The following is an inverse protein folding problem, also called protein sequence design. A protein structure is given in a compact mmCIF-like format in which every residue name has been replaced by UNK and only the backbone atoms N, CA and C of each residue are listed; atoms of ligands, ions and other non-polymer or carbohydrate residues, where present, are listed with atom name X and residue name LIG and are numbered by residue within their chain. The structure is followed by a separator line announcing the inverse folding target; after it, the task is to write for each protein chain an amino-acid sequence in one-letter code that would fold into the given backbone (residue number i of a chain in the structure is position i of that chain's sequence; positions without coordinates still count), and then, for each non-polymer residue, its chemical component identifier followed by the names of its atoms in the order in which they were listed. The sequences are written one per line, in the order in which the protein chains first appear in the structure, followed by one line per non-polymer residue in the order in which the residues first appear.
data_IF_952880779153
#
_entry.id   IF_952880779153
#
_cell.length_a   1.000
_cell.length_b   1.000
_cell.length_c   1.000
_cell.angle_alpha   90.00
_cell.angle_beta   90.00
_cell.angle_gamma   90.00
#
_symmetry.space_group_name_H-M   'P 1'
#
loop_
_entity.id
_entity.type
_entity.pdbx_description
1 polymer ?
#
# COMPACT_ATOMS: atom_id res chain seq x y z
N UNK A 1 -2.64 -38.59 -52.60
CA UNK A 1 -2.47 -37.12 -52.15
C UNK A 1 -1.84 -36.89 -50.52
N UNK A 2 -1.35 -36.53 -49.85
CA UNK A 2 -0.98 -36.79 -48.76
C UNK A 2 -1.37 -35.63 -47.77
N UNK A 3 -1.84 -36.52 -46.19
CA UNK A 3 -2.51 -35.76 -45.31
C UNK A 3 -1.52 -34.01 -45.32
N UNK A 4 -0.11 -33.91 -45.66
CA UNK A 4 0.48 -33.23 -45.57
C UNK A 4 0.04 -31.92 -46.12
N UNK A 5 -0.43 -31.73 -47.55
CA UNK A 5 -0.88 -31.41 -48.32
C UNK A 5 -2.49 -30.49 -48.09
N UNK A 6 -2.74 -31.16 -47.19
CA UNK A 6 -4.31 -30.51 -46.78
C UNK A 6 -4.08 -30.03 -45.14
N UNK A 7 -3.02 -30.23 -44.56
CA UNK A 7 -2.74 -29.69 -43.73
C UNK A 7 -1.91 -28.22 -43.65
N UNK A 8 -1.49 -27.79 -44.71
CA UNK A 8 -1.06 -26.79 -45.54
C UNK A 8 -1.81 -26.16 -46.28
N UNK A 9 -2.59 -26.62 -47.00
CA UNK A 9 -3.68 -25.26 -47.21
C UNK A 9 -4.44 -25.30 -45.96
N UNK A 10 -5.16 -25.99 -45.33
CA UNK A 10 -6.08 -25.31 -44.07
C UNK A 10 -5.01 -23.89 -43.73
N UNK A 11 -3.84 -24.42 -42.85
CA UNK A 11 -2.90 -23.65 -42.99
C UNK A 11 -2.95 -21.87 -43.26
N UNK A 12 -2.81 -22.04 -44.78
CA UNK A 12 -3.13 -21.26 -45.77
C UNK A 12 -4.35 -20.34 -45.94
N UNK A 13 -5.18 -20.69 -45.81
CA UNK A 13 -6.37 -20.68 -45.65
C UNK A 13 -6.65 -19.68 -44.41
N UNK A 14 -6.47 -20.28 -43.47
CA UNK A 14 -6.32 -19.64 -42.22
C UNK A 14 -5.81 -17.73 -41.99
N UNK A 15 -4.15 -18.34 -42.80
CA UNK A 15 -4.02 -16.82 -42.62
C UNK A 15 -4.27 -15.77 -43.89
N UNK A 16 -4.73 -16.48 -45.13
CA UNK A 16 -5.86 -15.67 -46.01
C UNK A 16 -7.26 -15.23 -45.43
N UNK A 17 -7.49 -15.73 -44.66
CA UNK A 17 -9.11 -15.51 -44.00
C UNK A 17 -8.65 -14.70 -42.55
N UNK A 18 -7.48 -14.64 -41.66
CA UNK A 18 -7.43 -13.42 -41.10
C UNK A 18 -6.72 -12.42 -41.42
N UNK A 19 -6.02 -12.14 -43.03
CA UNK A 19 -5.75 -11.01 -43.75
C UNK A 19 -6.82 -10.43 -44.15
N UNK A 20 -7.94 -10.57 -44.69
CA UNK A 20 -9.31 -10.40 -45.22
C UNK A 20 -9.86 -10.24 -44.15
N UNK A 21 -9.81 -10.27 -42.88
CA UNK A 21 -11.03 -10.43 -41.58
C UNK A 21 -10.49 -9.35 -40.99
N UNK A 22 -8.89 -8.67 -40.89
CA UNK A 22 -8.14 -7.93 -40.21
C UNK A 22 -8.58 -6.22 -40.99
N UNK A 23 -8.19 -7.04 -42.21
CA UNK A 23 -9.20 -5.45 -43.41
C UNK A 23 -10.56 -5.16 -43.03
N UNK A 24 -11.68 -6.18 -42.66
CA UNK A 24 -12.68 -5.49 -42.35
C UNK A 24 -12.57 -4.70 -41.17
N UNK A 25 -12.06 -5.06 -40.28
CA UNK A 25 -11.51 -4.06 -39.21
C UNK A 25 -11.16 -2.50 -39.80
N UNK A 26 -10.19 -3.14 -40.45
CA UNK A 26 -9.38 -1.86 -40.74
C UNK A 26 -10.60 -0.64 -41.68
N UNK A 27 -11.16 -1.51 -43.07
CA UNK A 27 -12.44 -0.72 -43.37
C UNK A 27 -13.66 0.02 -42.15
N UNK A 28 -14.19 -0.69 -41.89
CA UNK A 28 -14.94 0.08 -40.53
C UNK A 28 -14.28 1.46 -39.78
N UNK A 29 -13.25 1.56 -40.14
CA UNK A 29 -12.01 2.76 -39.36
C UNK A 29 -12.56 3.78 -39.91
N UNK A 30 -12.86 4.07 -40.73
CA UNK A 30 -13.08 5.61 -41.61
C UNK A 30 -13.69 6.85 -40.45
N UNK A 31 -14.43 6.83 -39.42
CA UNK A 31 -14.58 7.36 -38.98
C UNK A 31 -14.53 7.23 -37.01
N UNK A 32 -12.95 6.91 -36.71
CA UNK A 32 -12.30 7.10 -35.72
C UNK A 32 -11.93 7.97 -34.81
N UNK A 33 -12.36 9.06 -34.80
CA UNK A 33 -11.61 10.42 -34.15
C UNK A 33 -10.10 10.64 -33.43
N UNK A 34 -9.02 10.65 -34.49
CA UNK A 34 -7.58 10.96 -34.03
C UNK A 34 -8.11 11.34 -32.45
N UNK A 35 -7.09 11.37 -31.80
CA UNK A 35 -6.70 11.98 -30.28
C UNK A 35 -6.05 13.54 -30.96
N UNK A 36 -6.87 14.45 -30.44
CA UNK A 36 -6.34 16.05 -30.73
C UNK A 36 -7.04 16.60 -29.08
N UNK A 37 -6.31 18.04 -29.32
CA UNK A 37 -5.74 18.57 -28.20
C UNK A 37 -6.04 20.19 -28.72
N UNK A 38 -7.14 21.11 -28.28
CA UNK A 38 -7.26 22.25 -28.39
C UNK A 38 -7.28 23.11 -27.10
N UNK A 39 -6.85 22.98 -26.27
CA UNK A 39 -6.51 23.31 -25.02
C UNK A 39 -7.79 23.12 -23.33
N UNK A 40 -8.05 21.74 -23.96
CA UNK A 40 -9.18 20.66 -22.63
C UNK A 40 -8.30 19.97 -22.13
N UNK A 41 -7.47 19.77 -20.49
CA UNK A 41 -6.55 19.12 -20.22
C UNK A 41 -6.27 17.76 -20.92
N UNK A 42 -4.91 17.47 -21.14
CA UNK A 42 -4.46 16.63 -22.13
C UNK A 42 -4.71 15.33 -22.02
N UNK A 43 -4.89 15.38 -20.54
CA UNK A 43 -5.02 14.08 -20.04
C UNK A 43 -6.55 13.22 -19.87
N UNK A 44 -7.43 14.55 -20.18
CA UNK A 44 -9.13 14.10 -19.98
C UNK A 44 -8.88 13.76 -21.50
N UNK A 45 -8.63 14.07 -22.58
CA UNK A 45 -9.25 14.07 -23.79
C UNK A 45 -8.40 12.71 -24.24
N UNK A 46 -7.16 12.07 -23.49
CA UNK A 46 -6.78 10.98 -23.44
C UNK A 46 -7.65 10.01 -23.06
N UNK A 47 -8.20 10.26 -21.78
CA UNK A 47 -8.91 9.21 -21.12
C UNK A 47 -10.36 8.93 -21.76
N UNK A 48 -10.77 9.96 -22.52
CA UNK A 48 -11.85 9.95 -23.39
C UNK A 48 -11.72 9.06 -24.42
N UNK A 49 -10.47 9.38 -25.38
CA UNK A 49 -10.62 8.74 -26.34
C UNK A 49 -10.05 7.16 -26.08
N UNK A 50 -9.05 6.74 -25.04
CA UNK A 50 -8.91 5.72 -24.73
C UNK A 50 -10.21 4.78 -24.31
N UNK A 51 -11.23 5.28 -23.53
CA UNK A 51 -12.24 4.72 -23.45
C UNK A 51 -13.28 4.48 -24.53
N UNK A 52 -13.47 5.11 -25.60
CA UNK A 52 -13.57 5.30 -27.10
C UNK A 52 -12.94 3.93 -27.88
N UNK A 53 -11.85 4.16 -28.08
CA UNK A 53 -10.81 3.37 -28.31
C UNK A 53 -11.11 1.63 -27.65
N UNK A 54 -11.41 1.49 -26.80
CA UNK A 54 -11.66 0.34 -26.00
C UNK A 54 -13.16 -0.43 -26.24
N UNK A 55 -14.04 0.79 -26.08
CA UNK A 55 -15.37 0.15 -26.52
C UNK A 55 -15.37 -0.20 -28.12
N UNK A 56 -14.57 0.49 -28.80
CA UNK A 56 -14.37 -0.05 -30.72
C UNK A 56 -14.16 -1.32 -30.66
N UNK A 57 -12.69 -1.73 -29.79
CA UNK A 57 -12.22 -3.02 -29.52
C UNK A 57 -13.79 -4.20 -29.15
N UNK A 58 -13.91 -3.79 -27.94
CA UNK A 58 -15.29 -4.67 -27.58
C UNK A 58 -16.30 -4.76 -28.77
N UNK A 59 -16.76 -3.95 -29.55
CA UNK A 59 -17.84 -4.09 -30.23
C UNK A 59 -17.27 -4.73 -31.51
N UNK A 60 -16.63 -4.53 -31.86
CA UNK A 60 -15.91 -5.10 -33.43
C UNK A 60 -14.85 -6.46 -33.26
N UNK A 61 -14.43 -6.69 -32.21
CA UNK A 61 -13.42 -7.61 -31.70
C UNK A 61 -13.86 -8.22 -30.61
N UNK A 62 -15.67 -8.73 -30.30
CA UNK A 62 -15.81 -8.96 -28.91
C UNK A 62 -14.97 -10.38 -28.78
N UNK A 63 -14.58 -11.46 -29.36
CA UNK A 63 -14.11 -12.71 -29.09
C UNK A 63 -12.32 -12.29 -29.19
N UNK A 64 -12.15 -10.98 -29.05
CA UNK A 64 -10.60 -10.89 -29.02
C UNK A 64 -9.91 -12.00 -30.22
N UNK A 65 -9.84 -12.26 -31.53
CA UNK A 65 -9.13 -12.89 -32.43
C UNK A 65 -8.31 -12.06 -32.80
N UNK A 66 -8.34 -10.70 -32.90
CA UNK A 66 -6.91 -9.84 -33.35
C UNK A 66 -6.55 -9.21 -32.13
N UNK A 67 -6.15 -10.00 -30.81
CA UNK A 67 -5.65 -9.47 -30.08
C UNK A 67 -4.17 -9.21 -29.96
N UNK A 68 -3.60 -9.86 -30.31
CA UNK A 68 -2.27 -9.56 -31.43
C UNK A 68 -2.09 -8.39 -31.93
N UNK A 69 -3.16 -7.93 -32.69
CA UNK A 69 -3.05 -6.35 -33.74
C UNK A 69 -3.26 -5.56 -32.92
N UNK A 70 -4.08 -5.55 -31.79
CA UNK A 70 -4.86 -4.27 -31.17
C UNK A 70 -3.67 -3.12 -30.42
N UNK A 71 -2.44 -3.07 -30.69
CA UNK A 71 -0.87 -1.93 -30.56
C UNK A 71 -1.16 -1.35 -31.86
N UNK A 72 -1.16 -2.43 -33.16
CA UNK A 72 -1.09 -1.60 -34.53
C UNK A 72 -2.49 -0.69 -34.36
N UNK A 73 -3.62 -1.27 -34.38
CA UNK A 73 -5.07 -0.69 -34.33
C UNK A 73 -5.09 0.41 -33.98
N UNK A 74 -4.67 0.75 -33.05
CA UNK A 74 -4.34 1.21 -31.95
C UNK A 74 -3.67 2.65 -32.62
N UNK A 75 -2.16 2.46 -32.84
CA UNK A 75 -1.03 3.06 -33.19
C UNK A 75 -1.83 3.99 -34.80
N UNK A 76 -2.66 3.28 -35.62
CA UNK A 76 -3.04 3.51 -36.90
C UNK A 76 -4.06 4.40 -36.26
N UNK A 77 -4.73 4.57 -35.20
CA UNK A 77 -6.01 5.18 -34.92
C UNK A 77 -5.66 6.56 -34.27
N UNK A 78 -4.61 6.40 -32.99
CA UNK A 78 -4.10 7.67 -32.39
C UNK A 78 -3.69 9.34 -32.62
N UNK A 79 -3.27 8.69 -33.44
CA UNK A 79 -2.72 10.06 -34.40
C UNK A 79 -1.71 10.71 -34.33
N UNK A 80 -1.13 11.55 -34.81
CA UNK A 80 -0.16 12.17 -34.32
C UNK A 80 0.45 11.99 -33.47
N UNK A 81 0.12 12.93 -32.32
CA UNK A 81 -0.04 13.46 -30.92
C UNK A 81 0.81 11.97 -30.13
N UNK A 82 -0.78 10.84 -29.91
CA UNK A 82 -0.30 9.55 -29.58
C UNK A 82 1.15 9.04 -30.24
N UNK A 83 1.33 9.08 -31.85
CA UNK A 83 2.47 8.32 -32.26
C UNK A 83 4.16 9.20 -31.99
N UNK A 84 3.73 10.10 -31.37
CA UNK A 84 4.73 10.48 -30.75
C UNK A 84 5.00 10.44 -29.79
N UNK A 85 3.91 10.58 -28.76
CA UNK A 85 4.11 9.53 -27.20
C UNK A 85 4.98 8.51 -27.55
N UNK A 86 4.26 7.06 -28.33
CA UNK A 86 4.62 6.10 -28.25
C UNK A 86 5.79 5.91 -28.47
N UNK A 87 6.52 6.61 -30.02
CA UNK A 87 8.09 6.92 -29.87
C UNK A 87 9.08 7.16 -29.22
N UNK A 88 8.20 8.38 -28.52
CA UNK A 88 9.63 8.55 -27.52
C UNK A 88 9.17 7.54 -25.76
N UNK A 89 7.80 6.78 -25.67
CA UNK A 89 7.69 6.29 -24.85
C UNK A 89 8.73 4.66 -24.97
N UNK A 90 8.94 4.41 -26.35
CA UNK A 90 9.06 3.20 -27.09
C UNK A 90 10.16 2.98 -28.25
N UNK A 91 11.59 3.78 -28.00
CA UNK A 91 12.76 3.87 -29.05
C UNK A 91 13.16 2.87 -29.70
N UNK A 92 13.00 1.54 -28.57
CA UNK A 92 13.69 0.09 -29.80
C UNK A 92 12.60 -0.33 -30.35
N UNK A 93 12.78 -0.57 -31.73
CA UNK A 93 11.97 -1.26 -32.72
C UNK A 93 11.85 -2.57 -32.88
N UNK A 94 11.96 -3.74 -31.53
CA UNK A 94 12.51 -4.54 -32.10
C UNK A 94 11.25 -5.67 -31.62
N UNK A 95 10.72 -5.06 -30.50
CA UNK A 95 8.81 -5.74 -30.36
C UNK A 95 7.92 -4.50 -30.21
N UNK A 96 7.09 -5.16 -30.54
CA UNK A 96 5.52 -4.28 -30.38
C UNK A 96 5.18 -4.68 -29.49
N UNK A 97 5.01 -4.07 -28.06
CA UNK A 97 4.41 -4.48 -26.91
C UNK A 97 2.80 -4.69 -26.53
N UNK A 98 2.62 -5.45 -25.84
CA UNK A 98 0.94 -5.84 -25.69
C UNK A 98 0.44 -4.17 -25.48
N UNK A 99 -1.26 -4.26 -25.51
CA UNK A 99 -1.77 -3.39 -25.48
C UNK A 99 -1.92 -2.57 -24.41
N UNK A 100 -2.13 -3.81 -23.20
CA UNK A 100 -2.30 -3.30 -21.73
C UNK A 100 -0.86 -2.21 -21.30
N UNK A 101 0.18 -3.23 -21.85
CA UNK A 101 1.83 -2.33 -21.26
C UNK A 101 1.42 -1.20 -21.80
N UNK A 102 1.23 -0.92 -23.21
CA UNK A 102 1.09 0.41 -24.10
C UNK A 102 0.29 1.64 -24.05
N UNK A 103 -0.79 1.20 -23.65
CA UNK A 103 -2.11 1.98 -22.23
C UNK A 103 -1.48 1.94 -21.19
N UNK A 104 -1.07 1.53 -20.40
CA UNK A 104 -0.29 1.68 -19.25
C UNK A 104 0.87 2.75 -19.32
N UNK A 105 1.44 2.83 -20.41
CA UNK A 105 2.59 3.88 -20.35
C UNK A 105 2.14 5.39 -21.08
N UNK A 106 1.04 5.26 -21.94
CA UNK A 106 0.52 6.29 -22.27
C UNK A 106 -0.34 7.30 -21.56
N UNK A 107 -1.25 6.15 -20.79
CA UNK A 107 -2.20 6.77 -19.34
C UNK A 107 -1.02 7.88 -18.55
N UNK A 108 -0.02 6.93 -18.20
CA UNK A 108 1.16 7.74 -17.20
C UNK A 108 1.80 9.20 -18.04
N UNK A 109 2.09 8.73 -19.21
CA UNK A 109 2.76 10.08 -20.04
C UNK A 109 1.72 11.25 -19.92
N UNK A 110 0.08 11.20 -20.91
CA UNK A 110 -0.49 12.09 -21.02
C UNK A 110 -1.61 12.27 -19.70
N UNK A 111 -1.32 12.04 -18.56
CA UNK A 111 -1.82 12.19 -16.88
C UNK A 111 -1.20 13.41 -16.39
N UNK A 112 0.10 12.61 -16.16
CA UNK A 112 1.34 12.88 -15.56
C UNK A 112 2.39 13.77 -15.85
N UNK A 113 2.35 13.73 -17.35
CA UNK A 113 3.64 14.10 -18.26
C UNK A 113 4.91 13.76 -17.73
N UNK A 114 5.55 14.94 -17.30
CA UNK A 114 7.00 15.52 -16.59
C UNK A 114 7.23 15.07 -15.71
N UNK A 115 5.64 15.01 -14.79
CA UNK A 115 6.05 15.32 -13.53
C UNK A 115 6.72 14.58 -12.65
N UNK A 116 7.63 14.56 -11.99
CA UNK A 116 8.20 13.84 -10.99
C UNK A 116 8.20 14.75 -9.42
N UNK A 117 8.77 14.09 -8.87
CA UNK A 117 8.72 14.27 -7.28
C UNK A 117 9.63 15.35 -7.01
N UNK A 118 9.88 16.64 -6.43
CA UNK A 118 10.69 17.31 -6.58
C UNK A 118 11.65 16.90 -4.82
N UNK A 119 13.18 17.92 -4.78
CA UNK A 119 13.60 17.44 -3.68
C UNK A 119 12.84 17.90 -2.68
N UNK A 120 12.69 18.56 -2.64
CA UNK A 120 11.74 19.45 -1.33
C UNK A 120 10.53 18.92 -1.37
N UNK A 121 10.07 18.26 -1.67
CA UNK A 121 8.76 17.96 -1.94
C UNK A 121 8.50 17.05 -0.78
N UNK A 122 7.53 16.64 0.05
CA UNK A 122 7.32 15.39 0.85
C UNK A 122 6.19 14.40 0.24
N UNK A 123 6.95 13.17 0.12
CA UNK A 123 5.91 12.14 -0.70
C UNK A 123 4.53 12.19 -0.54
N UNK A 124 3.98 12.23 0.52
CA UNK A 124 2.13 12.70 0.67
C UNK A 124 1.87 13.79 0.21
N UNK A 125 2.51 15.02 -0.19
CA UNK A 125 1.83 15.97 -0.84
C UNK A 125 2.34 15.36 -1.97
N UNK A 126 3.17 15.08 -2.99
CA UNK A 126 3.76 14.70 -3.96
C UNK A 126 2.55 13.61 -4.71
N UNK A 127 2.17 12.28 -3.63
CA UNK A 127 0.86 11.77 -4.23
C UNK A 127 -0.05 12.24 -4.20
N UNK A 128 -0.85 13.39 -3.20
CA UNK A 128 -2.24 13.79 -2.84
C UNK A 128 -2.33 14.71 -4.40
N UNK A 129 -0.96 15.21 -5.11
CA UNK A 129 -0.82 15.88 -6.40
C UNK A 129 -1.04 15.53 -7.45
N UNK A 130 -0.83 14.03 -7.46
CA UNK A 130 -1.13 12.84 -8.15
C UNK A 130 -1.95 12.90 -8.61
N UNK A 131 -2.86 12.30 -7.36
CA UNK A 131 -4.55 12.11 -7.37
C UNK A 131 -4.83 12.99 -7.64
N UNK A 132 -5.02 14.46 -7.19
CA UNK A 132 -5.50 15.54 -7.94
C UNK A 132 -5.96 15.29 -9.32
N UNK A 133 -4.52 15.37 -10.17
CA UNK A 133 -4.08 14.98 -11.49
C UNK A 133 -5.26 13.71 -11.95
N UNK A 134 -5.03 12.80 -11.75
CA UNK A 134 -5.82 11.54 -11.92
C UNK A 134 -7.06 11.83 -12.18
N UNK A 135 -7.64 12.79 -10.79
CA UNK A 135 -8.95 13.25 -10.78
C UNK A 135 -9.38 14.35 -11.63
N UNK A 136 -8.32 14.84 -11.92
CA UNK A 136 -8.60 16.18 -12.91
C UNK A 136 -8.67 15.82 -14.60
N UNK A 137 -8.42 13.88 -14.81
CA UNK A 137 -8.37 13.42 -16.09
C UNK A 137 -9.28 12.24 -16.06
N UNK A 138 -10.48 12.60 -15.24
CA UNK A 138 -11.10 11.57 -15.49
C UNK A 138 -10.82 10.13 -15.86
N UNK A 139 -9.63 9.86 -14.82
CA UNK A 139 -9.37 8.34 -15.34
C UNK A 139 -9.95 7.21 -13.99
N UNK A 140 -10.15 6.24 -14.49
CA UNK A 140 -11.61 5.21 -13.94
C UNK A 140 -11.17 4.17 -13.25
N UNK A 141 -9.57 4.02 -12.53
CA UNK A 141 -8.93 3.65 -11.77
C UNK A 141 -8.07 4.44 -11.15
N UNK A 142 -8.20 5.40 -10.06
CA UNK A 142 -7.39 6.94 -9.89
C UNK A 142 -6.27 6.17 -9.03
N UNK A 143 -6.42 4.71 -8.44
CA UNK A 143 -5.55 4.79 -7.19
C UNK A 143 -4.57 4.03 -7.88
N UNK A 144 -4.81 2.92 -8.88
CA UNK A 144 -3.77 1.97 -9.89
C UNK A 144 -3.19 2.84 -10.72
N UNK A 145 -3.21 3.89 -11.36
CA UNK A 145 -2.62 5.03 -12.24
C UNK A 145 -1.75 5.33 -11.28
N UNK A 146 -2.03 6.16 -10.26
CA UNK A 146 -1.16 6.81 -9.26
C UNK A 146 0.11 5.65 -8.72
N UNK A 147 -0.52 4.62 -8.33
CA UNK A 147 0.49 3.56 -8.02
C UNK A 147 1.48 2.98 -8.98
N UNK A 148 1.25 2.99 -10.59
CA UNK A 148 2.19 2.64 -11.55
C UNK A 148 2.80 4.08 -11.39
N UNK A 149 2.51 5.07 -11.69
CA UNK A 149 3.39 6.34 -11.70
C UNK A 149 4.75 6.37 -10.65
N UNK A 150 4.13 6.13 -9.41
CA UNK A 150 4.99 5.99 -8.29
C UNK A 150 5.88 4.80 -8.19
N UNK A 151 5.48 3.36 -9.14
CA UNK A 151 6.52 2.49 -9.33
C UNK A 151 7.52 3.23 -10.20
N UNK A 152 7.17 3.68 -11.41
CA UNK A 152 7.97 4.47 -12.69
C UNK A 152 9.09 5.42 -11.69
N UNK A 153 8.39 6.25 -11.29
CA UNK A 153 9.06 7.10 -9.92
C UNK A 153 10.45 6.74 -9.61
N UNK A 154 9.84 5.17 -8.49
CA UNK A 154 10.96 4.69 -7.59
C UNK A 154 12.07 4.01 -8.91
N UNK A 155 11.65 3.60 -9.73
CA UNK A 155 12.51 2.70 -10.45
C UNK A 155 13.84 3.96 -11.18
N UNK A 156 13.37 5.08 -12.09
CA UNK A 156 13.67 5.93 -12.25
C UNK A 156 14.67 6.96 -11.48
N UNK A 157 14.22 6.71 -10.18
CA UNK A 157 15.28 7.71 -8.80
C UNK A 157 16.17 6.99 -8.60
N UNK A 158 17.37 7.65 -8.94
CA UNK A 158 18.87 7.22 -8.36
C UNK A 158 19.14 7.36 -6.90
N UNK A 159 18.20 5.99 -6.60
CA UNK A 159 18.79 6.23 -4.75
C UNK A 159 20.16 5.99 -4.74
N UNK A 160 20.88 6.52 -3.69
CA UNK A 160 22.04 6.08 -3.17
C UNK A 160 22.42 5.35 -1.22
N UNK A 161 23.20 5.03 -0.97
CA UNK A 161 23.89 4.45 0.79
C UNK A 161 22.61 3.05 1.01
N UNK A 162 22.20 3.52 2.19
CA UNK A 162 21.51 2.30 2.72
C UNK A 162 19.92 2.34 1.76
N UNK A 163 19.61 3.41 0.81
CA UNK A 163 18.29 3.40 0.27
C UNK A 163 18.50 1.94 -1.26
N UNK A 164 19.60 2.61 -1.72
CA UNK A 164 20.21 1.53 -2.92
C UNK A 164 20.08 0.26 -2.20
N UNK A 165 20.97 -0.18 -1.31
CA UNK A 165 20.83 -1.79 -0.88
C UNK A 165 19.40 -2.45 -0.28
N UNK A 166 18.42 -1.27 0.03
CA UNK A 166 17.03 -1.31 0.58
C UNK A 166 16.43 -1.73 -0.68
N UNK A 167 16.30 -1.28 -1.70
CA UNK A 167 15.79 -1.36 -3.40
C UNK A 167 16.47 -3.08 -3.58
N UNK A 168 18.03 -2.69 -3.72
CA UNK A 168 18.93 -3.84 -4.16
C UNK A 168 18.10 -5.42 -3.32
N UNK A 169 17.95 -5.29 -2.05
CA UNK A 169 17.08 -6.34 -1.69
C UNK A 169 16.12 -7.25 -2.20
N UNK A 170 15.17 -6.25 -3.22
CA UNK A 170 14.22 -6.70 -3.26
C UNK A 170 14.36 -7.55 -4.62
N UNK A 171 16.08 -7.21 -5.43
CA UNK A 171 16.67 -7.70 -6.37
C UNK A 171 15.22 -7.47 -7.95
N UNK A 172 15.56 -8.31 -8.79
CA UNK A 172 14.60 -8.40 -10.14
C UNK A 172 12.84 -8.06 -9.95
N UNK A 173 12.73 -8.22 -8.56
CA UNK A 173 11.28 -8.58 -8.31
C UNK A 173 10.68 -7.20 -7.40
N UNK A 174 11.65 -5.88 -7.49
CA UNK A 174 11.37 -5.00 -6.81
C UNK A 174 9.59 -4.56 -7.81
N UNK A 175 9.31 -4.98 -9.40
CA UNK A 175 8.37 -4.16 -9.62
C UNK A 175 7.18 -4.84 -9.07
N UNK A 176 7.29 -6.58 -9.69
CA UNK A 176 6.32 -7.12 -9.02
C UNK A 176 6.01 -7.01 -7.64
N UNK A 177 7.00 -7.03 -6.72
CA UNK A 177 6.58 -6.46 -5.43
C UNK A 177 6.06 -5.43 -4.76
N UNK A 178 6.39 -3.61 -5.54
CA UNK A 178 5.86 -3.13 -5.30
C UNK A 178 4.52 -2.62 -6.03
N UNK A 179 3.78 -3.42 -6.91
CA UNK A 179 2.47 -3.95 -7.41
C UNK A 179 1.71 -4.50 -6.35
N UNK A 180 2.43 -5.33 -5.90
CA UNK A 180 1.25 -5.94 -5.03
C UNK A 180 1.08 -5.77 -3.15
N UNK A 181 2.25 -4.08 -3.53
CA UNK A 181 1.74 -3.06 -1.99
C UNK A 181 0.04 -2.76 -2.81
N UNK A 182 -0.42 -1.94 -1.32
CA UNK A 182 -1.46 -1.19 -1.62
C UNK A 182 -0.75 0.29 -1.84
N UNK A 183 -1.43 1.87 -1.92
CA UNK A 183 -1.06 2.75 -2.13
C UNK A 183 -0.69 3.74 -1.07
N UNK A 184 -1.11 2.82 0.20
CA UNK A 184 -0.15 3.57 1.39
C UNK A 184 1.27 2.62 2.17
N UNK A 185 1.19 1.23 1.73
CA UNK A 185 2.29 0.43 1.93
C UNK A 185 2.91 1.29 0.71
N UNK A 186 3.21 1.28 -0.28
CA UNK A 186 4.20 1.93 -1.58
C UNK A 186 4.61 3.75 -1.02
N UNK A 187 3.35 4.49 -0.26
CA UNK A 187 3.77 5.19 0.37
C UNK A 187 5.30 5.19 1.34
N UNK A 188 4.64 4.35 2.45
CA UNK A 188 5.64 4.26 3.21
C UNK A 188 6.48 3.35 2.90
N UNK A 189 6.96 2.97 1.92
CA UNK A 189 8.16 1.98 1.26
C UNK A 189 9.44 3.33 0.88
N UNK A 190 8.14 4.10 -0.21
CA UNK A 190 9.20 5.16 -0.84
C UNK A 190 9.68 6.46 0.62
N UNK A 191 9.03 6.33 1.22
CA UNK A 191 9.33 7.41 2.65
C UNK A 191 10.31 6.67 3.42
N UNK A 192 10.78 5.41 3.54
CA UNK A 192 11.75 5.05 4.08
C UNK A 192 13.21 4.95 3.21
N UNK A 193 12.86 4.76 2.08
CA UNK A 193 14.20 4.93 1.17
C UNK A 193 14.40 6.51 1.44
N UNK A 194 13.28 7.32 1.67
CA UNK A 194 14.09 9.24 1.47
C UNK A 194 14.70 9.52 3.05
N UNK A 195 14.44 8.46 3.77
CA UNK A 195 15.22 8.72 5.60
C UNK A 195 16.58 7.82 5.25
N UNK A 196 16.57 6.47 4.95
CA UNK A 196 17.75 5.68 4.51
C UNK A 196 18.97 7.18 3.87
N UNK A 197 18.09 7.79 2.40
CA UNK A 197 18.89 8.42 1.76
C UNK A 197 19.59 10.01 2.25
N UNK A 198 18.36 10.35 3.67
CA UNK A 198 18.80 11.18 4.57
C UNK A 198 19.90 10.75 5.73
N UNK A 199 19.62 9.83 6.20
CA UNK A 199 21.20 9.38 7.02
C UNK A 199 22.15 9.53 6.74
N UNK A 200 22.54 9.15 5.18
CA UNK A 200 23.97 9.82 4.70
C UNK A 200 24.42 11.35 5.01
N UNK A 201 23.79 12.28 4.82
CA UNK A 201 23.95 13.76 4.83
C UNK A 201 23.83 14.21 6.50
N UNK A 202 23.20 13.50 7.30
CA UNK A 202 23.97 13.68 8.96
C UNK A 202 24.84 12.97 9.25
N UNK A 203 25.78 11.29 8.50
CA UNK A 203 27.01 11.09 8.76
C UNK A 203 28.14 12.17 8.23
N UNK A 204 28.01 12.32 7.33
CA UNK A 204 28.80 13.50 6.21
C UNK A 204 28.66 14.48 7.17
N UNK A 205 27.82 15.53 7.94
CA UNK A 205 27.79 17.07 8.41
C UNK A 205 28.74 16.15 9.47
N UNK A 206 28.73 15.45 10.24
CA UNK A 206 29.41 15.15 11.56
C UNK A 206 30.49 14.96 11.09
N UNK A 207 31.61 14.74 9.78
CA UNK A 207 33.10 14.26 9.91
C UNK A 207 33.65 15.83 9.77
N UNK A 208 32.84 16.92 9.80
CA UNK A 208 33.62 18.17 9.94
C UNK A 208 33.51 19.14 10.72
N UNK A 209 33.37 18.64 12.39
CA UNK A 209 33.51 19.24 13.45
C UNK A 209 33.95 18.44 14.29
N UNK A 210 35.29 18.42 14.42
CA UNK A 210 35.95 18.06 15.69
C UNK A 210 37.19 18.20 16.20
N UNK A 211 37.32 19.74 16.41
CA UNK A 211 38.12 20.17 17.00
C UNK A 211 37.74 20.70 18.41
N UNK A 212 37.33 19.62 19.61
CA UNK A 212 37.82 20.39 21.01
C UNK A 212 37.54 18.84 21.30
N UNK A 213 38.92 18.61 22.41
CA UNK A 213 38.96 17.63 23.47
C UNK A 213 37.72 17.48 24.40
N UNK A 214 37.96 16.42 25.37
CA UNK A 214 37.53 16.16 26.42
C UNK A 214 36.10 14.70 26.66
N UNK A 215 36.52 13.79 27.91
CA UNK A 215 35.82 12.84 28.45
C UNK A 215 35.78 11.90 27.70
N UNK A 216 36.17 10.53 28.30
CA UNK A 216 36.36 8.79 28.35
C UNK A 216 34.90 8.56 28.59
N UNK A 217 33.87 8.98 26.94
CA UNK A 217 32.24 8.59 27.52
C UNK A 217 32.67 7.20 26.85
N UNK A 218 31.82 6.02 28.05
CA UNK A 218 31.60 4.32 27.87
C UNK A 218 30.66 4.77 26.87
N UNK A 219 30.54 3.92 25.90
CA UNK A 219 29.15 3.82 25.55
C UNK A 219 28.32 3.29 25.48
N UNK A 220 27.29 3.88 25.70
CA UNK A 220 26.00 3.35 25.88
C UNK A 220 25.11 2.38 25.48
N UNK A 221 25.54 1.43 24.22
CA UNK A 221 25.31 1.13 23.31
C UNK A 221 26.15 -0.51 24.08
N UNK A 222 27.03 -1.05 24.36
CA UNK A 222 27.93 -2.12 24.88
C UNK A 222 28.71 -1.84 25.87
N UNK A 223 28.55 -0.48 26.84
CA UNK A 223 29.22 -0.22 27.88
C UNK A 223 30.80 -0.25 27.73
N UNK A 224 31.35 0.07 26.85
CA UNK A 224 32.65 -0.16 26.31
C UNK A 224 33.16 1.08 26.04
N UNK A 225 34.65 1.65 26.09
CA UNK A 225 35.50 2.96 25.23
C UNK A 225 35.25 2.02 23.76
N UNK A 226 35.35 2.50 22.48
CA UNK A 226 35.56 2.18 21.47
C UNK A 226 35.58 3.56 20.18
N UNK A 227 36.09 3.71 19.50
CA UNK A 227 36.16 4.83 18.56
C UNK A 227 34.30 4.50 17.73
N UNK A 228 33.99 5.85 17.62
CA UNK A 228 32.32 5.96 16.93
C UNK A 228 31.85 4.88 15.74
N UNK A 229 32.58 4.31 15.45
CA UNK A 229 32.08 3.08 14.46
C UNK A 229 32.80 1.52 14.85
N UNK A 230 33.57 1.35 15.92
CA UNK A 230 33.86 0.05 16.46
C UNK A 230 32.93 -0.50 17.30
N UNK A 231 31.95 -0.13 17.50
CA UNK A 231 31.17 -0.66 18.49
C UNK A 231 30.72 -1.90 18.51
N UNK A 232 30.94 -2.88 19.94
CA UNK A 232 31.38 -4.35 19.37
C UNK A 232 29.64 -4.90 19.75
N UNK A 233 28.75 -3.93 20.29
CA UNK A 233 27.58 -4.23 19.70
C UNK A 233 27.17 -4.58 18.45
N UNK A 234 27.39 -3.97 17.27
CA UNK A 234 27.06 -3.17 15.99
C UNK A 234 26.31 -5.10 15.65
N UNK A 235 25.26 -4.38 14.84
CA UNK A 235 24.54 -6.16 14.53
C UNK A 235 24.33 -7.11 15.43
N UNK A 236 24.69 -6.95 16.90
CA UNK A 236 24.09 -7.87 17.84
C UNK A 236 22.79 -8.02 18.15
N UNK A 237 22.11 -8.28 18.27
CA UNK A 237 20.58 -8.95 18.66
C UNK A 237 20.98 -9.12 20.44
N UNK A 238 19.88 -8.18 20.75
CA UNK A 238 19.66 -8.64 22.15
C UNK A 238 18.60 -9.64 22.38
N UNK A 239 18.89 -9.94 23.68
CA UNK A 239 17.98 -11.21 23.63
C UNK A 239 16.95 -10.74 24.16
N UNK A 240 17.11 -9.89 25.52
CA UNK A 240 15.92 -9.33 25.84
C UNK A 240 14.52 -8.32 25.43
N UNK A 241 14.71 -7.67 24.34
CA UNK A 241 13.89 -7.26 23.38
C UNK A 241 14.28 -7.17 21.94
N UNK A 242 15.17 -8.19 21.46
CA UNK A 242 15.17 -9.15 20.23
C UNK A 242 15.03 -7.53 19.19
N UNK A 243 15.83 -6.42 19.60
CA UNK A 243 16.34 -5.60 18.71
C UNK A 243 17.43 -5.14 18.44
N UNK A 244 18.67 -4.47 17.81
CA UNK A 244 19.52 -4.81 17.70
C UNK A 244 20.80 -3.64 17.92
N UNK A 245 22.15 -3.58 17.84
CA UNK A 245 22.92 -2.66 18.22
C UNK A 245 23.21 -2.49 19.71
N UNK A 246 22.54 -3.15 20.07
CA UNK A 246 23.51 -3.06 21.62
C UNK A 246 23.26 -4.55 22.46
N UNK A 247 24.32 -4.84 23.37
CA UNK A 247 23.60 -5.95 24.13
C UNK A 247 23.01 -6.13 25.29
N UNK A 248 22.67 -6.91 25.86
CA UNK A 248 21.20 -6.92 26.68
C UNK A 248 21.77 -6.69 28.47
N UNK A 249 22.96 -6.47 28.46
CA UNK A 249 22.86 -5.56 29.96
C UNK A 249 23.08 -3.89 29.51
N UNK A 250 23.07 -3.66 28.39
CA UNK A 250 22.98 -1.98 27.90
C UNK A 250 21.49 -2.27 27.45
N UNK A 251 20.54 -2.78 27.53
CA UNK A 251 18.95 -2.97 26.86
C UNK A 251 18.36 -1.71 27.60
N UNK A 252 18.40 -0.97 27.04
CA UNK A 252 17.50 0.36 28.15
C UNK A 252 15.68 0.42 27.64
N UNK A 253 15.46 -0.54 27.17
CA UNK A 253 13.75 -0.92 27.14
C UNK A 253 13.39 -2.10 28.26
N UNK A 254 12.18 -1.07 28.50
CA UNK A 254 11.93 -1.70 30.10
C UNK A 254 11.11 -3.01 29.27
N UNK A 255 11.10 -3.92 29.89
CA UNK A 255 10.88 -5.95 30.03
C UNK A 255 10.36 -5.89 31.02
N UNK A 256 8.91 -5.93 30.86
CA UNK A 256 7.92 -6.09 31.78
C UNK A 256 7.42 -8.14 31.96
N UNK A 257 8.05 -8.50 33.34
CA UNK A 257 8.10 -9.66 33.31
C UNK A 257 6.13 -10.09 34.47
N UNK A 258 5.30 -11.31 33.79
CA UNK A 258 4.80 -11.20 34.39
C UNK A 258 3.73 -10.19 34.51
N UNK A 259 3.27 -9.60 33.21
CA UNK A 259 2.29 -8.66 33.02
C UNK A 259 0.84 -8.56 33.61
N UNK A 260 0.38 -7.90 34.48
CA UNK A 260 -0.62 -7.89 35.16
C UNK A 260 -1.88 -8.16 34.34
N UNK A 261 -1.76 -7.34 33.19
CA UNK A 261 -2.65 -6.48 31.73
C UNK A 261 -2.75 -8.00 31.32
N UNK A 262 -1.97 -8.78 30.38
CA UNK A 262 -1.70 -9.30 29.69
C UNK A 262 -1.31 -11.03 30.10
N UNK A 263 -0.26 -11.05 31.21
CA UNK A 263 -0.25 -12.15 31.89
C UNK A 263 1.27 -12.84 30.92
N UNK A 264 1.73 -12.01 29.95
CA UNK A 264 2.67 -12.40 29.30
C UNK A 264 4.20 -11.74 29.96
N UNK A 265 5.28 -12.01 29.56
CA UNK A 265 6.48 -11.41 29.53
C UNK A 265 6.53 -10.56 28.16
N UNK A 266 6.88 -9.66 27.79
CA UNK A 266 6.87 -8.53 26.65
C UNK A 266 7.84 -7.21 27.37
N UNK A 267 8.14 -6.50 26.08
CA UNK A 267 8.34 -4.72 26.14
C UNK A 267 7.10 -4.19 26.34
N UNK A 268 7.37 -3.64 27.35
CA UNK A 268 6.30 -2.41 27.79
C UNK A 268 5.76 -1.87 26.64
N UNK A 269 6.09 -1.48 25.73
CA UNK A 269 5.40 -0.92 24.64
C UNK A 269 4.43 -1.73 23.58
N UNK A 270 5.07 -3.13 24.00
CA UNK A 270 4.09 -3.94 23.16
C UNK A 270 3.39 -4.96 23.50
N UNK A 271 2.63 -4.59 24.67
CA UNK A 271 1.59 -5.30 25.07
C UNK A 271 0.60 -6.00 24.53
N UNK A 272 -0.14 -7.15 24.65
CA UNK A 272 -0.55 -7.59 23.56
C UNK A 272 -2.32 -7.25 24.26
N UNK A 273 -2.21 -7.40 25.45
CA UNK A 273 -3.45 -6.32 25.63
C UNK A 273 -3.61 -5.32 25.46
N UNK A 274 -2.94 -4.58 24.70
CA UNK A 274 -3.70 -2.91 24.30
C UNK A 274 -4.53 -3.11 23.56
N UNK A 275 -5.31 -1.72 23.60
CA UNK A 275 -7.00 -1.87 22.70
C UNK A 275 -8.09 -2.64 23.23
N UNK A 276 -7.57 -4.22 23.88
CA UNK A 276 -8.37 -4.87 24.35
C UNK A 276 -9.21 -4.41 25.59
N UNK A 277 -10.65 -4.67 24.95
CA UNK A 277 -11.84 -4.44 25.91
C UNK A 277 -11.89 -5.47 26.30
N UNK A 278 -11.94 -5.52 27.91
CA UNK A 278 -12.53 -6.72 29.18
C UNK A 278 -14.02 -6.58 29.50
N UNK A 279 -14.33 -7.93 28.80
CA UNK A 279 -15.92 -8.28 29.38
C UNK A 279 -16.76 -8.37 30.84
N UNK A 280 -15.75 -8.40 31.66
CA UNK A 280 -15.70 -8.03 33.04
C UNK A 280 -16.27 -7.18 33.63
N UNK A 281 -15.41 -6.26 33.29
CA UNK A 281 -15.55 -4.62 33.82
C UNK A 281 -15.51 -3.44 32.88
N UNK A 282 -15.55 -3.84 31.63
CA UNK A 282 -15.86 -2.89 30.50
C UNK A 282 -15.12 -1.89 29.98
N UNK A 283 -13.16 -2.04 30.84
CA UNK A 283 -12.62 -1.23 30.88
C UNK A 283 -11.50 -1.74 29.79
N UNK A 284 -10.60 -1.15 29.31
CA UNK A 284 -9.45 -1.49 27.54
C UNK A 284 -8.25 -1.71 28.57
N UNK A 285 -7.71 -2.02 27.67
CA UNK A 285 -5.94 -2.40 28.32
C UNK A 285 -5.71 -3.86 28.77
N UNK A 286 -6.69 -4.79 29.34
CA UNK A 286 -6.48 -5.75 30.23
C UNK A 286 -7.31 -6.94 29.17
N UNK A 287 -7.10 -8.25 29.48
CA UNK A 287 -8.15 -9.40 29.33
C UNK A 287 -8.20 -9.71 30.62
N UNK A 288 -9.78 -10.04 29.66
CA UNK A 288 -10.93 -10.20 31.03
C UNK A 288 -10.53 -11.35 32.12
N UNK A 289 -9.74 -12.68 31.47
CA UNK A 289 -9.24 -13.58 32.49
C UNK A 289 -7.94 -12.91 33.53
N UNK A 290 -7.36 -11.71 33.21
CA UNK A 290 -6.40 -10.93 34.39
C UNK A 290 -7.48 -10.22 34.92
N UNK A 291 -9.01 -9.68 34.94
CA UNK A 291 -9.66 -8.80 35.52
C UNK A 291 -9.67 -9.07 37.09
N UNK A 292 -8.83 -8.08 37.37
CA UNK A 292 -9.21 -7.96 39.14
C UNK A 292 -10.15 -7.17 39.53
N UNK A 293 -11.27 -6.89 39.02
CA UNK A 293 -12.56 -6.79 39.30
C UNK A 293 -13.28 -7.56 40.47
N UNK A 294 -14.13 -7.32 40.90
CA UNK A 294 -15.08 -8.66 41.61
C UNK A 294 -16.21 -8.01 40.86
N UNK A 295 -16.56 -9.43 40.48
CA UNK A 295 -17.92 -9.98 40.18
C UNK A 295 -18.69 -10.32 41.36
N UNK A 296 -19.48 -9.79 40.74
CA UNK A 296 -21.31 -9.81 41.94
C UNK A 296 -21.57 -10.69 41.43
N UNK A 297 -21.98 -12.34 41.93
CA UNK A 297 -22.48 -13.36 41.36
C UNK A 297 -24.39 -13.16 42.12
N UNK A 298 -24.98 -13.34 41.12
CA UNK A 298 -26.39 -13.82 41.52
C UNK A 298 -26.76 -12.26 42.02
N UNK A 299 -26.58 -11.12 41.31
CA UNK A 299 -26.78 -9.68 42.31
C UNK A 299 -28.25 -9.66 42.80
N UNK A 300 -28.40 -9.18 43.90
CA UNK A 300 -29.67 -9.37 44.69
C UNK A 300 -31.10 -8.13 43.50
N UNK A 301 -30.45 -7.04 42.86
CA UNK A 301 -31.07 -6.01 42.24
C UNK A 301 -31.02 -6.45 40.78
N UNK A 302 -30.42 -7.02 40.13
CA UNK A 302 -30.40 -7.35 38.86
C UNK A 302 -30.59 -9.36 38.65
N UNK A 303 -30.42 -9.65 39.55
CA UNK A 303 -30.57 -11.07 39.51
C UNK A 303 -29.57 -11.93 38.69
N UNK A 304 -28.50 -11.14 37.91
CA UNK A 304 -27.47 -11.37 37.16
C UNK A 304 -26.07 -11.37 37.41
N UNK A 305 -24.85 -11.78 37.14
CA UNK A 305 -23.43 -11.36 37.05
C UNK A 305 -22.89 -10.32 36.53
N UNK A 306 -22.47 -9.35 37.08
CA UNK A 306 -21.48 -8.45 37.24
C UNK A 306 -20.29 -7.83 37.77
N UNK A 307 -19.52 -7.06 37.05
CA UNK A 307 -18.77 -6.01 37.80
C UNK A 307 -19.32 -4.83 39.09
N UNK A 308 -18.49 -5.02 40.39
CA UNK A 308 -19.55 -4.62 41.04
C UNK A 308 -19.88 -2.95 40.62
N UNK A 309 -19.11 -2.27 39.87
CA UNK A 309 -19.86 -1.02 39.62
C UNK A 309 -20.67 -1.38 38.26
N UNK A 310 -21.06 -2.13 37.59
CA UNK A 310 -21.72 -2.36 36.40
C UNK A 310 -22.74 -2.97 36.60
N UNK A 311 -23.37 -2.83 37.60
CA UNK A 311 -24.68 -3.60 37.63
C UNK A 311 -26.15 -3.00 36.61
N UNK A 312 -26.69 -3.86 35.39
CA UNK A 312 -27.58 -2.94 34.56
C UNK A 312 -29.07 -2.89 35.31
N UNK A 313 -29.13 -2.98 36.31
CA UNK A 313 -30.42 -2.65 36.97
C UNK A 313 -30.06 -0.76 37.67
N UNK A 314 -28.86 -0.82 37.67
CA UNK A 314 -28.85 0.24 38.35
C UNK A 314 -29.35 1.75 37.62
N UNK A 315 -30.14 2.81 38.31
CA UNK A 315 -30.02 3.75 37.96
C UNK A 315 -32.07 3.32 36.80
N UNK A 316 -32.06 2.37 36.01
CA UNK A 316 -33.58 1.44 36.06
C UNK A 316 -34.60 1.60 37.04
N UNK A 317 -35.80 2.25 36.37
CA UNK A 317 -36.98 2.07 36.99
C UNK A 317 -37.76 0.54 37.29
N UNK A 318 -37.68 -0.50 38.31
CA UNK A 318 -38.28 -1.20 38.02
C UNK A 318 -39.86 -1.12 37.48
N UNK A 319 -40.43 -2.07 36.71
CA UNK A 319 -41.48 -1.73 35.88
C UNK A 319 -42.52 -2.50 36.27
N UNK A 320 -42.18 -3.53 37.50
CA UNK A 320 -43.12 -3.85 38.77
C UNK A 320 -43.77 -3.30 39.58
N UNK A 321 -42.59 -2.53 40.66
CA UNK A 321 -43.00 -1.85 41.86
C UNK A 321 -42.63 -0.29 41.49
N UNK A 322 -42.44 0.38 40.11
CA UNK A 322 -41.77 1.48 40.09
C UNK A 322 -40.64 2.10 41.29
N UNK A 323 -40.05 1.38 41.85
CA UNK A 323 -38.79 1.36 42.63
C UNK A 323 -37.64 1.46 41.92
N UNK A 324 -36.76 2.33 41.90
CA UNK A 324 -35.64 2.63 41.17
C UNK A 324 -34.73 1.10 41.86
N UNK A 325 -33.42 0.62 40.65
CA UNK A 325 -31.91 0.08 41.08
C UNK A 325 -32.31 -1.38 41.25
N UNK A 326 -33.40 -2.05 40.57
CA UNK A 326 -33.50 -3.60 40.61
C UNK A 326 -34.81 -3.82 39.54
N UNK A 327 -34.07 -4.86 38.93
CA UNK A 327 -34.78 -5.57 37.74
C UNK A 327 -35.55 -6.89 37.62
N UNK A 328 -34.43 -8.01 38.18
CA UNK A 328 -34.82 -9.41 38.08
C UNK A 328 -35.40 -10.24 39.42
N UNK A 329 -35.27 -9.31 40.41
CA UNK A 329 -35.31 -9.61 41.96
C UNK A 329 -36.62 -8.72 42.38
N UNK A 330 -38.18 -8.68 41.91
CA UNK A 330 -38.48 -7.82 42.48
C UNK A 330 -39.05 -8.37 43.99
N UNK A 331 -39.15 -8.00 45.12
CA UNK A 331 -39.87 -8.98 46.07
C UNK A 331 -41.14 -8.13 46.23
N UNK A 332 -41.66 -7.06 45.49
CA UNK A 332 -43.41 -6.78 45.80
C UNK A 332 -44.64 -7.11 46.12
N UNK A 333 -44.31 -8.67 45.47
CA UNK A 333 -44.97 -9.92 45.47
C UNK A 333 -44.99 -10.66 46.93
N UNK A 334 -43.74 -11.27 47.83
CA UNK A 334 -43.95 -11.78 49.05
C UNK A 334 -45.27 -11.43 50.45
N UNK A 335 -45.59 -10.14 50.12
CA UNK A 335 -46.23 -9.66 51.12
C UNK A 335 -47.90 -9.64 50.90
N UNK A 336 -48.24 -10.57 49.25
CA UNK A 336 -49.61 -10.72 49.04
C UNK A 336 -50.31 -12.12 48.65
N UNK A 337 -49.76 -12.94 49.38
CA UNK A 337 -50.76 -14.17 49.54
C UNK A 337 -50.01 -15.18 50.27
#
# INVERSE_FOLDING_TARGET
MSEQTKIENIHELNIAENGNQTLDIFNKNHNFAPLSYTGINIGRCWCTWKHKFLSFLQKEDAKELYKNQWTIVMLMLIGPIGEEAYKNLFPSVHEVKDLETVLCQLDIHFIFGNRKKQNNENVDKYIDNLMFVAIASNHSDLVGIVKEKIIQDIKSHNFTGKAMLFIRSKGEDLAPFLRSLDLHQITLFWKQCEEFALQKNRENVQAQSSNSQFTEMQCVRCGTCHDRNSCPAHGAQCDKCKGYNHFTDNCKIKYVFDCSKCGTHHVQSRCLAFGELCRNCGKVNHFSWLCKVPIVKNCLRCGGDHAMSMCPAQGRVCSRCKNQSHGGKCLSRLQNK
#
